data_IF_806438438098
#
_entry.id   IF_806438438098
#
_cell.length_a   1.000
_cell.length_b   1.000
_cell.length_c   1.000
_cell.angle_alpha   90.00
_cell.angle_beta   90.00
_cell.angle_gamma   90.00
#
_symmetry.space_group_name_H-M   'P 1'
#
loop_
_entity.id
_entity.type
_entity.pdbx_description
1 polymer ?
#
# COMPACT_ATOMS: atom_id res chain seq x y z
N UNK A 1 -12.46 -6.60 10.03
CA UNK A 1 -12.71 -5.72 9.13
C UNK A 1 -11.53 -6.99 8.23
N UNK A 2 -12.21 -6.72 6.16
CA UNK A 2 -11.97 -8.01 5.76
C UNK A 2 -10.29 -7.38 5.04
N UNK A 3 -9.65 -8.13 4.51
CA UNK A 3 -8.08 -7.70 3.81
C UNK A 3 -8.82 -6.43 2.49
N UNK A 4 -9.83 -6.88 1.94
CA UNK A 4 -10.64 -5.61 1.07
C UNK A 4 -10.70 -4.02 2.11
N UNK A 5 -11.22 -4.17 3.22
CA UNK A 5 -11.48 -3.03 4.41
C UNK A 5 -10.20 -2.34 4.44
N UNK A 6 -9.23 -3.04 4.81
CA UNK A 6 -7.81 -2.44 4.98
C UNK A 6 -7.35 -1.94 3.89
N UNK A 7 -7.25 -2.69 2.93
CA UNK A 7 -6.75 -1.79 1.50
C UNK A 7 -7.36 -0.65 0.67
N UNK A 8 -8.46 -0.44 1.12
CA UNK A 8 -9.45 0.60 1.21
C UNK A 8 -9.04 1.74 2.18
N UNK A 9 -8.51 1.25 3.42
CA UNK A 9 -8.22 2.40 3.83
C UNK A 9 -6.66 2.83 4.04
N UNK A 10 -6.05 1.78 3.64
CA UNK A 10 -4.61 1.73 3.45
C UNK A 10 -4.27 2.98 1.98
N UNK A 11 -5.24 2.66 1.23
CA UNK A 11 -5.34 3.22 -0.04
C UNK A 11 -5.86 4.62 -0.11
N UNK A 12 -6.71 5.07 1.16
CA UNK A 12 -7.05 6.34 1.52
C UNK A 12 -5.84 7.42 2.30
N UNK A 13 -5.28 6.49 3.45
CA UNK A 13 -4.08 6.87 4.20
C UNK A 13 -2.89 7.52 3.00
N UNK A 14 -3.08 6.41 2.11
CA UNK A 14 -1.63 7.09 1.08
C UNK A 14 -2.24 8.41 0.01
N UNK A 15 -2.96 8.49 -0.39
CA UNK A 15 -4.12 9.20 -1.03
C UNK A 15 -3.74 10.41 -0.32
N UNK A 16 -4.38 10.74 0.99
CA UNK A 16 -4.08 12.18 1.63
C UNK A 16 -3.05 12.38 2.11
N UNK A 17 -1.71 11.12 1.81
CA UNK A 17 -0.66 11.86 2.32
C UNK A 17 0.23 12.63 1.07
N UNK A 18 -0.56 11.62 0.16
CA UNK A 18 0.45 12.47 -1.15
C UNK A 18 -0.07 13.98 -1.11
N UNK A 19 -1.35 13.91 -1.25
CA UNK A 19 -2.03 15.35 -1.37
C UNK A 19 -1.91 16.26 -0.15
N UNK A 20 -1.19 15.93 0.64
CA UNK A 20 -0.18 16.85 1.02
C UNK A 20 0.91 17.03 1.08
N UNK A 21 1.23 16.57 0.00
CA UNK A 21 2.88 16.14 -0.74
C UNK A 21 4.00 15.31 0.62
N UNK A 22 3.26 14.75 0.77
CA UNK A 22 4.19 13.60 1.47
C UNK A 22 4.30 12.50 0.55
N UNK A 23 5.42 11.78 0.19
CA UNK A 23 5.08 10.06 -0.77
C UNK A 23 6.05 9.25 -0.44
N UNK A 24 5.33 7.85 -0.90
CA UNK A 24 5.55 6.44 -0.42
C UNK A 24 7.49 6.45 -0.96
N UNK A 25 8.46 6.04 -0.22
CA UNK A 25 9.30 5.32 -0.47
C UNK A 25 9.99 4.40 -0.22
N UNK A 26 10.46 3.18 -0.59
CA UNK A 26 10.85 2.17 -0.56
C UNK A 26 12.02 1.92 0.62
N UNK A 27 12.80 3.20 0.85
CA UNK A 27 14.19 3.70 1.44
C UNK A 27 15.02 3.71 1.09
N UNK A 28 14.99 3.35 -0.33
CA UNK A 28 16.19 3.56 -1.16
C UNK A 28 16.18 4.64 -2.24
N UNK A 29 15.35 5.82 -2.04
CA UNK A 29 14.88 6.96 -2.13
C UNK A 29 14.43 6.61 -4.04
N UNK A 30 13.28 5.89 -4.23
CA UNK A 30 12.86 5.29 -5.52
C UNK A 30 11.46 5.08 -4.54
N UNK A 31 10.42 6.18 -5.64
CA UNK A 31 9.17 5.59 -5.69
C UNK A 31 8.82 4.48 -6.13
N UNK A 32 8.32 3.37 -5.42
CA UNK A 32 7.33 2.29 -5.77
C UNK A 32 5.96 2.27 -6.52
N UNK A 33 5.80 1.85 -7.56
CA UNK A 33 4.48 2.41 -8.34
C UNK A 33 3.20 1.88 -7.58
N UNK A 34 3.63 0.97 -6.93
CA UNK A 34 2.32 -0.26 -6.38
C UNK A 34 2.80 -1.13 -4.84
N UNK A 35 2.19 -1.33 -3.55
CA UNK A 35 1.54 -2.19 -2.86
C UNK A 35 0.89 -2.95 -2.90
N UNK A 36 1.51 -4.07 -2.58
CA UNK A 36 0.65 -5.22 -2.27
C UNK A 36 0.45 -5.72 -0.75
N UNK A 37 -0.91 -6.07 -0.53
CA UNK A 37 -1.21 -6.40 0.87
C UNK A 37 -1.45 -8.05 0.81
N UNK A 38 -1.18 -8.70 1.90
CA UNK A 38 -2.07 -10.18 2.23
C UNK A 38 -2.32 -10.04 3.19
N UNK A 39 -3.71 -11.65 2.96
CA UNK A 39 -4.06 -11.92 4.17
C UNK A 39 -2.63 -13.14 4.73
N UNK A 40 -2.36 -13.58 5.67
CA UNK A 40 -1.22 -14.95 6.02
C UNK A 40 -2.27 -15.77 6.96
N UNK A 41 -2.24 -16.84 6.86
CA UNK A 41 -2.77 -18.63 7.56
C UNK A 41 -1.88 -17.70 8.78
N UNK A 42 -2.07 -19.13 10.05
CA UNK A 42 -1.46 -18.71 10.81
C UNK A 42 -0.03 -19.69 11.51
N UNK A 43 0.73 -20.04 10.28
CA UNK A 43 1.61 -20.25 9.59
C UNK A 43 2.38 -19.00 9.14
N UNK A 44 1.69 -18.00 8.86
CA UNK A 44 2.57 -16.60 7.78
C UNK A 44 2.69 -17.25 6.45
N UNK A 45 1.85 -18.31 6.36
CA UNK A 45 2.15 -18.14 4.54
C UNK A 45 0.54 -17.12 3.68
N UNK A 46 0.91 -16.50 2.70
CA UNK A 46 0.09 -15.38 1.99
C UNK A 46 -1.19 -16.52 1.44
N UNK A 47 -2.43 -16.02 1.65
CA UNK A 47 -3.56 -17.18 1.65
C UNK A 47 -4.43 -16.36 0.13
N UNK A 48 -4.04 -14.84 0.55
CA UNK A 48 -5.40 -13.72 -0.59
C UNK A 48 -4.18 -12.67 -0.80
N UNK A 49 -4.59 -11.93 -1.82
CA UNK A 49 -3.45 -10.64 -2.21
C UNK A 49 -4.65 -9.63 -2.76
N UNK A 50 -4.30 -8.25 -2.14
CA UNK A 50 -4.59 -6.94 -2.81
C UNK A 50 -3.56 -6.67 -3.24
N UNK A 51 -3.56 -5.92 -4.62
CA UNK A 51 -2.34 -5.16 -5.11
C UNK A 51 -3.15 -3.35 -5.10
N UNK A 52 -2.72 -2.06 -4.53
CA UNK A 52 -3.05 -0.80 -4.85
C UNK A 52 -2.06 -0.14 -5.38
N UNK A 53 -2.32 0.27 -6.11
CA UNK A 53 -1.53 1.24 -7.47
C UNK A 53 -1.35 2.76 -6.63
N UNK A 54 0.09 2.87 -6.33
CA UNK A 54 0.24 4.00 -5.49
C UNK A 54 -0.16 5.14 -6.51
N UNK A 55 0.00 6.77 -5.85
CA UNK A 55 -0.46 7.85 -6.44
C UNK A 55 1.11 8.43 -6.92
N UNK A 56 0.61 8.79 -8.22
CA UNK A 56 2.06 9.39 -8.64
C UNK A 56 3.21 10.31 -7.53
N UNK A 57 4.56 10.08 -7.97
CA UNK A 57 5.63 10.17 -7.19
C UNK A 57 6.58 11.06 -7.50
N UNK A 58 6.95 12.34 -7.51
CA UNK A 58 7.80 12.84 -8.58
C UNK A 58 9.51 12.63 -7.78
N UNK A 59 10.15 11.58 -7.27
CA UNK A 59 11.18 11.35 -7.43
C UNK A 59 11.71 10.46 -7.79
#
# INVERSE_FOLDING_TARGET
MTLEEHARAIEAAIQAAADDGFHLDNGNGTAPARLELNEVDRIGDPVTWMRLDLPDNPI
#
